data_IF_526823639728
#
_entry.id   IF_526823639728
#
_cell.length_a   1.000
_cell.length_b   1.000
_cell.length_c   1.000
_cell.angle_alpha   90.00
_cell.angle_beta   90.00
_cell.angle_gamma   90.00
#
_symmetry.space_group_name_H-M   'P 1'
#
loop_
_entity.id
_entity.type
_entity.pdbx_description
1 polymer ?
#
# COMPACT_ATOMS: atom_id res chain seq x y z
N UNK A 1 17.77 -2.12 10.46
CA UNK A 1 16.83 -0.79 10.00
C UNK A 1 17.34 0.49 9.40
N UNK A 2 17.74 0.45 8.36
CA UNK A 2 18.18 1.28 7.57
C UNK A 2 16.67 2.94 6.96
N UNK A 3 17.03 3.94 6.92
CA UNK A 3 16.35 5.06 6.50
C UNK A 3 16.13 5.08 4.78
N UNK A 4 15.38 4.63 4.00
CA UNK A 4 14.98 4.66 3.04
C UNK A 4 14.42 5.72 1.71
N UNK A 5 14.67 6.74 1.16
CA UNK A 5 13.69 7.23 0.30
C UNK A 5 13.25 6.82 -0.89
N UNK A 6 12.49 6.44 -0.89
CA UNK A 6 11.65 6.54 -2.74
C UNK A 6 10.73 7.20 -3.52
N UNK A 7 10.95 7.00 -4.37
CA UNK A 7 9.53 7.83 -5.44
C UNK A 7 9.28 6.87 -6.16
N UNK A 8 7.54 6.90 -6.26
CA UNK A 8 6.83 6.52 -6.92
C UNK A 8 6.24 7.12 -8.69
N UNK A 9 6.03 6.10 -9.30
CA UNK A 9 6.66 4.58 -9.42
C UNK A 9 7.98 4.57 -9.41
N UNK A 10 8.03 3.30 -8.81
CA UNK A 10 9.30 3.01 -8.36
C UNK A 10 9.66 1.36 -8.91
N UNK A 11 11.10 0.90 -9.41
CA UNK A 11 11.23 -0.42 -9.98
C UNK A 11 10.87 -1.06 -9.17
N UNK A 12 11.18 -2.77 -9.90
CA UNK A 12 11.49 -3.77 -9.09
C UNK A 12 13.01 -3.96 -8.51
N UNK A 13 13.63 -3.41 -9.11
CA UNK A 13 15.09 -3.01 -8.54
C UNK A 13 15.43 -2.25 -7.11
N UNK A 14 14.83 -1.20 -7.45
CA UNK A 14 15.10 -0.67 -6.29
C UNK A 14 14.11 -0.97 -4.91
N UNK A 15 12.95 -1.43 -5.43
CA UNK A 15 12.50 -2.51 -4.30
C UNK A 15 13.15 -3.28 -3.66
N UNK A 16 13.69 -4.56 -5.09
CA UNK A 16 14.41 -5.52 -4.17
C UNK A 16 15.67 -5.24 -3.34
N UNK A 17 16.30 -3.63 -2.78
CA UNK A 17 17.29 -3.10 -2.19
C UNK A 17 16.47 -3.21 -0.66
N UNK A 18 15.27 -3.02 -0.57
CA UNK A 18 14.50 -3.02 0.68
C UNK A 18 14.33 -4.51 1.77
N UNK A 19 14.51 -4.31 2.58
CA UNK A 19 14.81 -5.20 3.25
C UNK A 19 13.34 -5.17 5.03
N UNK A 20 12.63 -5.78 4.97
CA UNK A 20 12.03 -6.64 6.49
C UNK A 20 12.30 -5.79 7.92
N UNK A 21 11.41 -4.14 8.32
CA UNK A 21 12.16 -3.48 9.17
C UNK A 21 12.73 -2.20 8.64
N UNK A 22 12.97 -1.71 7.19
CA UNK A 22 13.25 -0.70 7.17
C UNK A 22 12.03 0.22 7.09
N UNK A 23 12.66 1.57 7.39
CA UNK A 23 11.98 2.63 7.22
C UNK A 23 11.97 3.45 6.07
N UNK A 24 11.04 3.65 5.02
CA UNK A 24 10.51 4.32 3.82
C UNK A 24 9.81 5.56 3.92
N UNK A 25 10.38 6.66 3.39
CA UNK A 25 9.56 7.45 3.15
C UNK A 25 9.17 7.93 1.56
N UNK A 26 8.17 7.94 1.25
CA UNK A 26 7.66 7.93 -0.08
C UNK A 26 7.29 9.23 -0.93
N UNK A 27 7.61 9.36 -1.69
CA UNK A 27 7.21 10.74 -2.42
C UNK A 27 6.84 10.19 -4.04
N UNK A 28 5.96 11.09 -4.63
CA UNK A 28 5.60 10.67 -5.67
C UNK A 28 4.33 10.54 -5.77
N UNK A 29 3.55 9.34 -6.95
CA UNK A 29 2.55 9.31 -7.23
C UNK A 29 1.97 7.95 -6.19
N UNK A 30 1.10 7.61 -5.36
CA UNK A 30 0.53 6.36 -4.70
C UNK A 30 -1.17 6.92 -5.34
N UNK A 31 -1.82 5.28 -5.10
CA UNK A 31 -3.26 4.91 -5.23
C UNK A 31 -3.74 4.57 -4.18
N UNK A 32 -5.43 5.19 -4.03
CA UNK A 32 -5.89 4.63 -3.27
C UNK A 32 -7.13 3.26 -3.63
N UNK A 33 -7.06 2.19 -3.04
CA UNK A 33 -8.17 1.21 -2.95
C UNK A 33 -8.29 0.70 -1.47
N UNK A 34 -9.77 0.21 -1.60
CA UNK A 34 -10.01 -0.86 -0.25
C UNK A 34 -11.01 -1.91 -0.80
N UNK A 35 -11.56 -2.38 0.30
CA UNK A 35 -12.24 -3.54 -0.19
C UNK A 35 -13.58 -3.40 -1.35
N UNK A 36 -14.52 -2.19 -1.72
CA UNK A 36 -15.04 -1.99 -2.62
C UNK A 36 -14.35 -1.61 -4.17
N UNK A 37 -13.17 -1.66 -4.09
CA UNK A 37 -12.61 -0.57 -5.27
C UNK A 37 -11.78 -1.64 -5.11
N UNK A 38 -11.22 -2.91 -5.05
CA UNK A 38 -10.30 -3.58 -5.07
C UNK A 38 -11.27 -4.88 -6.01
N UNK A 39 -12.07 -5.25 -5.49
CA UNK A 39 -13.76 -5.97 -6.06
C UNK A 39 -13.63 -5.88 -7.49
N UNK A 40 -13.69 -4.42 -7.86
CA UNK A 40 -13.95 -3.68 -9.44
C UNK A 40 -13.03 -3.85 -10.01
N UNK A 41 -11.63 -3.83 -9.61
CA UNK A 41 -10.21 -3.63 -10.07
C UNK A 41 -10.17 -5.27 -10.74
N UNK A 42 -10.18 -6.05 -9.86
CA UNK A 42 -10.34 -7.63 -9.97
C UNK A 42 -10.86 -7.83 -11.29
N UNK A 43 -12.60 -7.85 -11.18
CA UNK A 43 -13.60 -7.73 -11.99
C UNK A 43 -13.22 -7.36 -13.23
N UNK A 44 -12.92 -6.39 -13.23
CA UNK A 44 -12.01 -5.89 -14.56
C UNK A 44 -11.63 -6.47 -15.17
N UNK A 45 -10.14 -7.51 -14.43
CA UNK A 45 -8.94 -8.13 -15.11
C UNK A 45 -9.52 -9.18 -15.64
N UNK A 46 -10.63 -9.92 -14.59
CA UNK A 46 -11.33 -10.97 -15.26
C UNK A 46 -12.47 -11.10 -16.30
N UNK A 47 -12.47 -9.85 -16.40
CA UNK A 47 -13.47 -9.37 -17.81
C UNK A 47 -12.67 -9.20 -19.19
N UNK A 48 -10.94 -9.12 -18.89
CA UNK A 48 -10.24 -8.83 -19.80
C UNK A 48 -10.30 -7.27 -20.17
N UNK A 49 -10.62 -6.13 -19.49
CA UNK A 49 -11.17 -4.99 -19.40
C UNK A 49 -9.95 -4.47 -18.94
N UNK A 50 -9.29 -3.06 -19.59
CA UNK A 50 -8.54 -2.27 -18.77
C UNK A 50 -8.71 -1.67 -17.50
N UNK A 51 -7.67 -1.25 -16.66
CA UNK A 51 -7.65 -0.92 -15.41
C UNK A 51 -7.81 0.93 -15.74
N UNK A 52 -8.76 1.40 -14.53
CA UNK A 52 -8.74 2.91 -14.56
C UNK A 52 -7.29 3.95 -14.56
N UNK A 53 -6.23 3.03 -14.52
CA UNK A 53 -5.15 3.36 -14.42
C UNK A 53 -4.24 2.63 -14.42
N UNK A 54 -3.03 2.83 -15.01
CA UNK A 54 -1.75 2.25 -14.87
C UNK A 54 -0.95 1.74 -13.70
N UNK A 55 -1.34 0.35 -13.44
CA UNK A 55 -0.92 -0.17 -12.05
C UNK A 55 0.67 -0.36 -11.76
N UNK A 56 0.78 -0.75 -12.98
CA UNK A 56 2.51 -0.82 -13.21
C UNK A 56 3.48 -0.05 -11.95
N UNK A 57 4.47 -0.55 -11.30
CA UNK A 57 5.40 -0.04 -10.55
C UNK A 57 4.53 1.03 -9.81
N UNK A 58 3.14 0.91 -9.49
CA UNK A 58 3.16 1.82 -8.37
C UNK A 58 2.22 1.25 -6.92
N UNK A 59 2.09 1.88 -6.65
CA UNK A 59 2.30 1.62 -5.23
C UNK A 59 -0.04 1.98 -4.67
N UNK A 60 -0.57 0.68 -4.00
CA UNK A 60 -1.46 0.93 -3.85
C UNK A 60 -1.69 1.24 -1.89
N UNK A 61 -2.48 2.18 -1.51
CA UNK A 61 -2.81 2.62 0.07
C UNK A 61 -3.61 2.26 0.48
N UNK A 62 -4.27 1.16 1.38
CA UNK A 62 -5.59 0.40 1.74
C UNK A 62 -6.10 1.58 2.69
N UNK A 63 -6.58 2.57 2.71
CA UNK A 63 -7.56 3.69 2.97
C UNK A 63 -8.50 4.26 2.72
N UNK A 64 -9.54 4.49 3.42
CA UNK A 64 -11.09 5.67 3.48
C UNK A 64 -10.52 6.96 3.95
N UNK A 65 -10.20 7.45 3.62
CA UNK A 65 -9.63 9.24 4.42
C UNK A 65 -11.56 9.43 4.17
N UNK A 66 -11.23 10.29 5.78
CA UNK A 66 -12.89 11.34 6.35
C UNK A 66 -12.77 12.23 5.23
N UNK A 67 -13.58 13.29 5.12
CA UNK A 67 -14.18 14.17 4.66
C UNK A 67 -13.23 15.45 4.79
N UNK A 68 -12.75 15.93 3.75
CA UNK A 68 -11.84 17.43 3.80
C UNK A 68 -11.97 18.35 4.62
N UNK A 69 -12.12 18.96 5.34
CA UNK A 69 -11.82 20.29 5.76
C UNK A 69 -11.91 21.59 4.50
N UNK A 70 -12.82 22.49 4.65
CA UNK A 70 -12.65 23.35 4.01
C UNK A 70 -11.20 24.28 3.28
N UNK A 71 -10.78 24.11 2.56
CA UNK A 71 -9.11 24.71 2.25
C UNK A 71 -8.06 23.34 2.54
N UNK A 72 -8.43 22.12 2.97
CA UNK A 72 -7.65 20.91 3.04
C UNK A 72 -7.72 20.22 1.65
N UNK A 73 -6.26 19.08 1.41
CA UNK A 73 -6.51 18.42 0.26
C UNK A 73 -7.13 17.21 0.92
N UNK A 74 -7.00 16.64 1.85
CA UNK A 74 -7.84 15.89 2.38
C UNK A 74 -8.00 15.41 3.73
N UNK A 75 -9.29 14.76 4.27
CA UNK A 75 -9.01 14.61 5.90
C UNK A 75 -8.37 13.79 6.26
N UNK A 76 -8.73 13.10 7.35
CA UNK A 76 -7.80 11.94 8.19
C UNK A 76 -7.48 10.40 7.43
N UNK A 77 -6.49 10.25 7.08
CA UNK A 77 -5.80 9.50 5.79
C UNK A 77 -5.30 8.19 6.85
N UNK A 78 -5.77 7.63 7.42
CA UNK A 78 -5.25 6.35 8.56
C UNK A 78 -5.28 4.71 7.81
N UNK A 79 -4.24 4.52 7.92
CA UNK A 79 -4.78 2.92 6.92
C UNK A 79 -5.91 2.20 7.96
N UNK A 80 -6.70 1.14 6.68
CA UNK A 80 -7.15 -0.19 7.15
C UNK A 80 -6.50 -1.24 6.91
N UNK A 81 -7.29 -2.62 7.64
CA UNK A 81 -6.59 -3.78 7.76
C UNK A 81 -6.53 -4.52 6.36
N UNK A 82 -5.13 -4.87 6.25
CA UNK A 82 -4.76 -5.01 5.07
C UNK A 82 -5.44 -6.41 4.75
N UNK A 83 -5.52 -7.89 5.68
CA UNK A 83 -5.97 -9.16 5.35
C UNK A 83 -7.21 -9.07 4.61
N UNK A 84 -7.99 -8.34 4.57
CA UNK A 84 -9.29 -7.70 3.70
C UNK A 84 -9.01 -8.13 2.17
N UNK A 85 -7.88 -7.46 1.51
CA UNK A 85 -7.84 -7.21 0.38
C UNK A 85 -6.59 -8.47 0.08
N UNK A 86 -6.33 -9.21 0.70
CA UNK A 86 -5.61 -10.57 0.12
C UNK A 86 -5.89 -11.44 -1.21
N UNK A 87 -7.50 -11.61 -0.74
CA UNK A 87 -8.05 -12.51 -1.86
C UNK A 87 -7.90 -11.91 -3.59
N UNK A 88 -7.45 -10.52 -3.45
CA UNK A 88 -7.73 -9.38 -4.21
C UNK A 88 -6.01 -9.40 -5.04
N UNK A 89 -5.27 -8.98 -3.90
CA UNK A 89 -3.57 -8.76 -4.04
C UNK A 89 -3.10 -9.66 -4.96
N UNK A 90 -3.11 -11.23 -4.84
CA UNK A 90 -2.47 -11.41 -6.00
C UNK A 90 -2.45 -11.63 -7.21
N UNK A 91 -3.77 -11.22 -8.19
CA UNK A 91 -4.27 -10.45 -8.98
C UNK A 91 -3.48 -9.59 -9.81
N UNK A 92 -3.51 -8.38 -8.84
CA UNK A 92 -2.69 -6.97 -8.63
C UNK A 92 -1.39 -6.96 -8.64
N UNK A 93 -1.04 -7.98 -8.41
CA UNK A 93 0.59 -8.18 -7.92
C UNK A 93 1.32 -8.73 -9.69
N UNK A 94 0.31 -9.12 -10.17
CA UNK A 94 0.09 -10.07 -11.30
C UNK A 94 0.69 -8.89 -12.43
N UNK A 95 -0.36 -8.42 -11.85
CA UNK A 95 -0.48 -6.81 -13.56
C UNK A 95 1.21 -6.04 -12.78
N UNK A 96 1.78 -6.01 -12.06
CA UNK A 96 2.95 -5.43 -11.81
C UNK A 96 3.08 -4.07 -10.76
N UNK A 97 1.59 -4.31 -9.97
CA UNK A 97 1.69 -3.54 -8.56
C UNK A 97 2.77 -4.10 -7.64
N UNK A 98 3.57 -2.90 -7.42
CA UNK A 98 4.73 -2.95 -6.03
C UNK A 98 4.68 -2.66 -5.42
N UNK A 99 4.29 -1.83 -4.70
CA UNK A 99 3.95 -1.72 -3.41
C UNK A 99 2.38 -1.71 -2.69
N UNK A 100 2.22 -2.16 -1.26
CA UNK A 100 0.77 -2.52 -0.67
C UNK A 100 1.06 -1.45 0.08
N UNK A 101 -0.06 -0.59 0.85
CA UNK A 101 0.64 0.05 2.44
C UNK A 101 -0.68 -0.43 3.01
N UNK A 102 -1.01 -0.60 4.27
CA UNK A 102 -2.17 -0.56 5.38
C UNK A 102 -1.72 -0.69 6.65
N UNK A 103 -2.32 -1.59 7.18
CA UNK A 103 -1.95 -2.45 8.53
C UNK A 103 -2.33 -3.75 8.64
N UNK A 104 -1.89 -4.62 9.76
CA UNK A 104 -1.84 -5.90 10.15
C UNK A 104 -1.35 -6.74 9.14
N UNK A 105 -1.20 -7.73 9.59
CA UNK A 105 -0.99 -9.16 8.91
C UNK A 105 -1.18 -9.46 7.36
N UNK A 106 -0.33 -10.01 6.55
CA UNK A 106 -1.05 -10.79 5.33
C UNK A 106 -0.73 -12.24 5.17
N UNK A 107 -1.66 -13.07 4.42
CA UNK A 107 -1.75 -14.15 4.17
C UNK A 107 -0.03 -14.62 3.54
N UNK A 108 -0.44 -16.18 3.84
CA UNK A 108 0.88 -16.38 3.14
C UNK A 108 0.84 -16.46 1.48
N UNK A 109 -0.46 -16.53 1.03
CA UNK A 109 -0.67 -16.71 -0.84
C UNK A 109 -0.44 -15.00 -0.67
N UNK A 110 -0.54 -13.78 -0.35
CA UNK A 110 0.36 -12.96 -0.91
C UNK A 110 1.80 -13.09 -0.52
N UNK A 111 2.14 -13.06 0.37
CA UNK A 111 3.74 -13.29 0.40
C UNK A 111 4.44 -13.55 -0.41
N UNK A 112 4.00 -15.22 -0.58
CA UNK A 112 4.26 -15.30 -2.02
C UNK A 112 4.39 -15.29 -3.65
N UNK A 113 3.47 -14.85 -3.48
CA UNK A 113 3.01 -13.33 -4.92
C UNK A 113 3.61 -12.28 -5.07
N UNK A 114 3.62 -11.58 -3.76
CA UNK A 114 4.71 -10.50 -3.48
C UNK A 114 6.60 -10.85 -3.86
N UNK A 115 7.02 -12.27 -2.99
CA UNK A 115 8.73 -12.27 -3.90
C UNK A 115 8.40 -12.88 -4.88
N UNK A 116 7.22 -13.72 -5.88
CA UNK A 116 7.33 -13.79 -7.12
C UNK A 116 7.16 -12.51 -8.02
N UNK A 117 6.80 -11.32 -7.50
CA UNK A 117 6.23 -9.96 -8.65
C UNK A 117 7.25 -9.18 -8.15
N UNK A 118 8.00 -9.38 -7.06
CA UNK A 118 8.77 -8.52 -6.66
C UNK A 118 8.48 -6.66 -6.23
N UNK A 119 7.23 -7.58 -4.98
CA UNK A 119 6.83 -6.48 -4.64
C UNK A 119 6.74 -6.39 -3.05
N UNK A 120 6.49 -5.24 -2.30
CA UNK A 120 6.61 -5.49 -0.98
C UNK A 120 5.21 -4.80 -0.12
N UNK A 121 5.22 -4.75 1.34
CA UNK A 121 3.92 -4.77 2.06
C UNK A 121 4.64 -3.35 3.08
N UNK A 122 3.98 -2.63 3.27
CA UNK A 122 4.59 -1.51 4.30
C UNK A 122 2.95 -1.42 5.13
N UNK A 123 3.62 -1.08 6.52
CA UNK A 123 2.75 -0.59 7.29
C UNK A 123 2.79 1.12 7.32
N UNK A 124 1.86 1.62 7.37
CA UNK A 124 1.52 2.76 7.65
C UNK A 124 1.54 2.98 8.63
N UNK A 125 2.34 4.03 9.74
CA UNK A 125 2.23 4.14 11.02
C UNK A 125 0.87 4.66 11.60
N UNK A 126 0.26 3.54 12.34
CA UNK A 126 -1.00 3.62 13.17
C UNK A 126 -1.19 4.49 13.79
N UNK A 127 -2.15 5.42 14.13
CA UNK A 127 -2.10 6.47 14.90
C UNK A 127 -1.64 7.54 14.19
N UNK A 128 -1.00 7.66 13.29
CA UNK A 128 -0.66 9.08 13.00
C UNK A 128 -1.58 9.86 11.40
N UNK A 129 -2.39 9.12 11.19
CA UNK A 129 -3.79 9.54 10.53
C UNK A 129 -3.58 11.46 9.86
N UNK A 130 -3.53 11.97 10.98
CA UNK A 130 -3.39 13.37 10.98
C UNK A 130 -2.31 13.71 10.31
N UNK A 131 -1.07 12.91 10.57
CA UNK A 131 0.47 13.26 10.18
C UNK A 131 0.48 12.76 8.87
N UNK A 132 0.27 11.79 8.65
CA UNK A 132 0.11 11.22 7.39
C UNK A 132 -0.81 12.28 5.97
N UNK A 133 -1.85 12.73 6.50
CA UNK A 133 -2.17 13.33 5.53
C UNK A 133 -1.80 14.96 5.87
N UNK A 134 -0.77 15.20 6.23
CA UNK A 134 0.33 16.50 5.85
C UNK A 134 1.07 15.86 4.89
N UNK A 135 1.48 15.02 4.43
CA UNK A 135 2.12 14.22 3.58
C UNK A 135 1.51 14.68 2.27
N UNK A 136 0.26 14.21 2.36
CA UNK A 136 -0.69 14.11 0.75
C UNK A 136 -0.71 15.40 0.62
N UNK A 137 -0.13 15.99 -0.75
CA UNK A 137 -0.49 17.33 -1.17
C UNK A 137 -1.43 17.97 -2.68
N UNK A 138 -1.83 16.65 -2.94
CA UNK A 138 -2.87 16.49 -3.84
C UNK A 138 -3.47 15.11 -3.76
N UNK A 139 -5.01 15.41 -3.96
CA UNK A 139 -5.95 14.17 -3.72
C UNK A 139 -7.14 14.51 -4.65
N UNK A 140 -6.91 13.19 -5.85
CA UNK A 140 -7.88 13.70 -7.17
C UNK A 140 -8.64 12.09 -7.39
N UNK A 141 -9.78 12.15 -7.22
CA UNK A 141 -10.90 11.17 -7.57
C UNK A 141 -10.02 10.62 -8.86
N UNK A 142 -10.25 9.43 -9.41
CA UNK A 142 -9.91 8.88 -10.71
C UNK A 142 -10.57 7.66 -11.35
N UNK A 143 -11.31 7.18 -10.29
CA UNK A 143 -12.23 6.15 -10.31
C UNK A 143 -13.56 5.77 -9.29
N UNK A 144 -14.47 5.69 -9.74
CA UNK A 144 -15.58 4.61 -8.70
C UNK A 144 -15.62 5.59 -7.55
N UNK A 145 -16.23 7.23 -7.97
CA UNK A 145 -16.66 8.11 -6.75
C UNK A 145 -17.53 7.68 -6.39
N UNK A 146 -18.62 7.25 -7.12
CA UNK A 146 -19.91 6.13 -6.39
C UNK A 146 -19.54 5.76 -4.94
N UNK A 147 -18.39 5.08 -4.84
CA UNK A 147 -17.92 4.84 -3.88
C UNK A 147 -17.41 5.44 -2.45
N UNK A 148 -17.89 7.07 -2.33
CA UNK A 148 -17.70 7.66 -1.57
C UNK A 148 -16.23 7.55 -1.06
N UNK A 149 -15.74 7.10 0.25
CA UNK A 149 -14.67 6.98 0.86
C UNK A 149 -13.64 5.86 0.40
N UNK A 150 -14.00 5.02 -0.36
CA UNK A 150 -13.37 3.87 -1.04
C UNK A 150 -13.37 3.96 -2.51
N UNK A 151 -13.60 5.42 -3.46
CA UNK A 151 -13.34 5.51 -4.51
C UNK A 151 -11.78 5.83 -4.80
N UNK A 152 -11.14 5.40 -5.90
CA UNK A 152 -9.43 5.56 -6.31
C UNK A 152 -9.26 6.97 -6.20
N UNK A 153 -8.07 7.12 -5.12
CA UNK A 153 -7.64 8.42 -5.27
C UNK A 153 -6.26 8.56 -6.16
N UNK A 154 -6.04 8.95 -6.62
CA UNK A 154 -4.45 9.71 -6.77
C UNK A 154 -4.22 10.30 -5.56
N UNK A 155 -3.29 10.16 -5.58
CA UNK A 155 -2.72 11.14 -4.26
C UNK A 155 -1.06 10.94 -4.61
N UNK A 156 -0.78 12.55 -4.70
CA UNK A 156 0.58 13.40 -4.90
C UNK A 156 1.15 13.40 -3.31
N UNK A 157 1.97 12.58 -3.18
CA UNK A 157 2.46 12.69 -1.46
C UNK A 157 4.02 12.98 -1.51
N UNK A 158 4.74 13.79 -0.36
CA UNK A 158 6.05 14.02 -0.12
C UNK A 158 6.08 13.34 1.13
N UNK A 159 7.26 12.65 1.04
CA UNK A 159 8.13 12.25 2.38
C UNK A 159 7.16 10.94 3.58
N UNK A 160 5.76 10.63 2.66
CA UNK A 160 4.91 9.64 3.43
C UNK A 160 5.44 8.69 4.50
N UNK A 161 5.49 8.32 5.50
CA UNK A 161 6.34 8.01 6.28
C UNK A 161 5.23 6.28 6.65
N UNK A 162 6.46 4.94 5.80
CA UNK A 162 5.83 3.34 6.24
C UNK A 162 7.52 2.78 6.86
N UNK A 163 6.64 1.29 7.32
CA UNK A 163 8.06 0.70 7.60
C UNK A 163 7.72 -0.52 6.79
N UNK A 164 8.70 -1.47 5.84
CA UNK A 164 8.82 -2.71 5.40
C UNK A 164 8.34 -3.76 6.45
N UNK A 165 7.02 -4.22 6.19
CA UNK A 165 6.34 -5.27 6.75
C UNK A 165 7.57 -6.97 5.90
N UNK A 166 6.69 -6.94 4.93
CA UNK A 166 6.98 -8.25 3.93
C UNK A 166 8.08 -7.64 2.84
N UNK A 167 9.20 -7.96 2.70
CA UNK A 167 9.77 -7.59 1.75
C UNK A 167 10.36 -9.11 0.97
N UNK A 168 11.17 -8.86 0.09
CA UNK A 168 10.80 -9.59 -1.88
C UNK A 168 11.79 -10.69 -0.97
N UNK A 169 12.60 -11.21 -0.05
CA UNK A 169 12.96 -12.09 0.00
C UNK A 169 12.43 -12.86 1.08
N UNK A 170 11.22 -12.56 1.05
CA UNK A 170 10.15 -13.76 2.05
C UNK A 170 10.14 -13.47 3.46
N UNK A 171 10.88 -12.60 3.64
CA UNK A 171 10.86 -12.06 5.37
C UNK A 171 9.84 -11.24 5.83
N UNK A 172 9.38 -11.57 7.05
CA UNK A 172 8.16 -10.66 7.38
C UNK A 172 8.52 -10.27 8.89
N UNK A 173 8.52 -8.84 8.93
CA UNK A 173 8.59 -8.16 10.65
C UNK A 173 8.11 -8.73 11.22
N UNK A 174 6.81 -9.32 11.51
CA UNK A 174 5.76 -9.33 12.21
C UNK A 174 6.09 -10.81 12.90
N UNK A 175 6.44 -11.46 11.93
CA UNK A 175 7.47 -13.11 12.27
C UNK A 175 8.55 -12.92 13.45
N UNK A 176 9.27 -12.17 12.98
CA UNK A 176 10.83 -11.76 13.11
C UNK A 176 10.82 -11.37 14.06
N UNK A 177 9.91 -10.11 14.18
CA UNK A 177 10.02 -9.33 15.71
C UNK A 177 9.32 -10.59 16.70
N UNK A 178 8.02 -10.95 16.73
CA UNK A 178 7.43 -11.77 17.50
C UNK A 178 8.74 -12.75 17.79
N UNK A 179 9.71 -13.62 17.12
CA UNK A 179 10.89 -14.45 17.93
C UNK A 179 11.69 -13.86 18.14
N UNK A 180 12.02 -12.94 17.78
CA UNK A 180 13.52 -12.24 18.63
C UNK A 180 13.21 -12.12 20.34
N UNK A 181 11.78 -11.81 20.77
CA UNK A 181 11.68 -11.46 22.02
C UNK A 181 10.68 -12.75 22.38
N UNK A 182 10.74 -13.50 21.77
CA UNK A 182 9.75 -15.07 22.61
C UNK A 182 10.69 -15.86 23.75
N UNK A 183 10.44 -15.60 24.77
CA UNK A 183 11.07 -16.07 25.98
C UNK A 183 10.79 -17.88 25.76
N UNK A 184 12.31 -18.45 25.31
CA UNK A 184 11.66 -19.88 25.54
C UNK A 184 11.74 -20.50 27.06
N UNK A 185 10.84 -21.26 27.08
CA UNK A 185 11.23 -21.66 28.68
C UNK A 185 11.98 -23.28 28.88
#
# INVERSE_FOLDING_TARGET
>A
MATVHITTPVSAEEISKLQAGDQVFISGVIYTARDAAHKRLVELVADGKDLPFDIKDQFIYFVGPTPAKPGKVIGSAGPTTSYRMDKYSPILLELGLRGMIGKGSRSQDVKDSMVKNKAVYLAAVGGAAALIAKTIKKAEVIAYDDLGPEAIRRLEVENFPAIVVNDVHGNDLYIQGAEQYKIVD
#
